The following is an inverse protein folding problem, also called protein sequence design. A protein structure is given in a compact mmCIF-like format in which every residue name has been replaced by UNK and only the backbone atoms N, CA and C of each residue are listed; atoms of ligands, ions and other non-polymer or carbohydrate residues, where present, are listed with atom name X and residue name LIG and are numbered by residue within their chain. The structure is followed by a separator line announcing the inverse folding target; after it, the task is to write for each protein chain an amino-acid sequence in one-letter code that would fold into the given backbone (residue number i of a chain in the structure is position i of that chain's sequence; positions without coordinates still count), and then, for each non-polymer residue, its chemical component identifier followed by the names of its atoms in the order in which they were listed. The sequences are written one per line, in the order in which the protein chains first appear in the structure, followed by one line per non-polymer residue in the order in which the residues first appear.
data_IF_334457376633
#
_entry.id   IF_334457376633
#
_cell.length_a   1.000
_cell.length_b   1.000
_cell.length_c   1.000
_cell.angle_alpha   90.00
_cell.angle_beta   90.00
_cell.angle_gamma   90.00
#
_symmetry.space_group_name_H-M   'P 1'
#
loop_
_entity.id
_entity.type
_entity.pdbx_description
1 polymer ?
#
# COMPACT_ATOMS: atom_id res chain seq x y z
N UNK A 1 22.31 2.15 -18.51
CA UNK A 1 21.99 3.30 -17.45
C UNK A 1 21.68 2.30 -16.23
N UNK A 2 22.00 2.73 -15.17
CA UNK A 2 21.72 1.99 -13.80
C UNK A 2 20.34 2.27 -13.69
N UNK A 3 19.66 0.63 -13.38
CA UNK A 3 18.26 1.33 -12.73
C UNK A 3 18.39 1.36 -11.44
N UNK A 4 17.26 2.52 -10.91
CA UNK A 4 17.08 2.62 -9.12
C UNK A 4 16.98 1.42 -8.52
N UNK A 5 18.01 1.39 -7.32
CA UNK A 5 18.20 0.01 -6.45
C UNK A 5 16.50 -0.42 -6.32
N UNK A 6 15.78 0.39 -6.46
CA UNK A 6 14.91 -0.41 -5.95
C UNK A 6 13.64 -0.85 -6.76
N UNK A 7 14.28 -0.88 -7.94
CA UNK A 7 13.45 -1.14 -9.36
C UNK A 7 14.38 -2.86 -10.20
N UNK A 8 15.71 -2.62 -9.30
CA UNK A 8 16.49 -3.70 -9.89
C UNK A 8 16.20 -4.78 -9.48
N UNK A 9 14.91 -5.06 -8.44
CA UNK A 9 14.97 -6.10 -8.20
C UNK A 9 14.09 -7.64 -8.77
N UNK A 10 13.21 -6.67 -10.11
CA UNK A 10 12.35 -7.85 -11.05
C UNK A 10 13.22 -7.25 -12.42
N UNK A 11 13.43 -8.06 -12.94
CA UNK A 11 14.40 -8.11 -14.01
C UNK A 11 13.47 -7.81 -15.64
N UNK A 12 12.10 -7.98 -15.51
CA UNK A 12 11.40 -7.90 -16.62
C UNK A 12 10.37 -6.96 -17.11
N UNK A 13 9.66 -6.12 -16.04
CA UNK A 13 8.74 -5.05 -15.57
C UNK A 13 9.12 -3.77 -16.57
N UNK A 14 8.60 -3.81 -17.25
CA UNK A 14 8.03 -1.75 -18.10
C UNK A 14 7.99 -0.96 -16.76
N UNK A 15 8.71 -0.12 -17.43
CA UNK A 15 8.58 1.36 -16.68
C UNK A 15 6.61 1.34 -16.49
N UNK A 16 6.16 1.06 -17.94
CA UNK A 16 4.44 1.55 -18.16
C UNK A 16 3.81 0.32 -17.29
N UNK A 17 3.99 -0.79 -17.01
CA UNK A 17 3.46 -1.71 -16.27
C UNK A 17 3.81 -1.07 -15.12
N UNK A 18 4.85 -0.54 -14.33
CA UNK A 18 5.04 -0.51 -13.24
C UNK A 18 4.40 0.95 -12.49
N UNK A 19 4.08 1.83 -13.21
CA UNK A 19 3.70 2.97 -13.15
C UNK A 19 1.55 2.89 -13.28
N UNK A 20 1.35 1.60 -13.86
CA UNK A 20 0.12 0.93 -14.24
C UNK A 20 -0.38 0.63 -12.81
N UNK A 21 0.34 -0.52 -12.13
CA UNK A 21 0.87 -0.71 -11.27
C UNK A 21 0.13 0.35 -10.11
N UNK A 22 1.41 0.63 -9.80
CA UNK A 22 1.21 2.45 -8.82
C UNK A 22 -0.18 3.03 -9.03
N UNK A 23 -0.83 3.36 -10.15
CA UNK A 23 -2.13 3.89 -10.46
C UNK A 23 -3.09 3.25 -10.23
N UNK A 24 -3.04 2.12 -10.15
CA UNK A 24 -4.26 1.06 -10.19
C UNK A 24 -4.59 0.72 -8.69
N UNK A 25 -3.62 1.18 -7.52
CA UNK A 25 -3.22 1.11 -6.29
C UNK A 25 -3.73 2.41 -5.75
N UNK A 26 -3.48 3.54 -6.00
CA UNK A 26 -4.10 4.43 -5.87
C UNK A 26 -5.92 5.34 -6.40
N UNK A 27 -6.39 4.58 -7.37
CA UNK A 27 -7.26 4.22 -7.98
C UNK A 27 -8.07 3.61 -6.73
N UNK A 28 -7.59 2.58 -6.64
CA UNK A 28 -8.71 1.53 -5.63
C UNK A 28 -8.42 2.48 -4.11
N UNK A 29 -7.21 3.04 -3.72
CA UNK A 29 -7.94 3.43 -2.64
C UNK A 29 -8.62 4.21 -2.33
N UNK A 30 -8.29 5.36 -3.66
CA UNK A 30 -9.89 6.60 -3.01
C UNK A 30 -11.42 5.78 -3.60
N UNK A 31 -11.16 5.27 -4.60
CA UNK A 31 -12.68 4.32 -4.10
C UNK A 31 -13.62 3.28 -3.49
N UNK A 32 -12.26 2.66 -2.89
CA UNK A 32 -12.58 1.54 -1.30
C UNK A 32 -12.74 2.76 -0.74
N UNK A 33 -11.47 3.88 -0.14
CA UNK A 33 -12.01 4.95 1.18
C UNK A 33 -13.00 5.55 0.92
N UNK A 34 -13.38 6.30 -0.28
CA UNK A 34 -14.83 7.41 -0.37
C UNK A 34 -16.13 6.46 -0.45
N UNK A 35 -15.86 5.09 -1.44
CA UNK A 35 -16.88 4.12 -1.34
C UNK A 35 -17.67 3.47 0.40
N UNK A 36 -16.72 3.23 0.59
CA UNK A 36 -16.52 2.68 2.34
C UNK A 36 -17.17 3.62 2.58
N UNK A 37 -16.67 5.09 3.72
CA UNK A 37 -17.53 5.94 4.13
C UNK A 37 -18.79 6.16 3.78
N UNK A 38 -19.34 6.12 2.08
CA UNK A 38 -20.77 6.29 1.46
C UNK A 38 -21.34 5.51 2.08
N UNK A 39 -20.81 3.79 2.13
CA UNK A 39 -21.76 2.62 2.03
C UNK A 39 -22.05 2.64 4.09
N UNK A 40 -21.23 3.04 4.83
CA UNK A 40 -21.05 2.57 6.14
C UNK A 40 -22.21 4.02 6.29
N UNK A 41 -21.72 5.15 6.37
CA UNK A 41 -22.13 6.28 6.95
C UNK A 41 -23.55 7.22 6.25
N UNK A 42 -23.63 6.94 4.55
CA UNK A 42 -24.71 7.67 3.82
C UNK A 42 -24.40 8.41 3.77
N UNK A 43 -23.33 9.15 3.67
CA UNK A 43 -22.93 10.38 2.97
C UNK A 43 -21.09 10.71 2.93
N UNK A 44 -21.03 11.37 2.21
CA UNK A 44 -19.45 11.79 1.83
C UNK A 44 -19.37 12.62 2.62
N UNK A 45 -20.27 13.66 3.12
CA UNK A 45 -20.25 14.71 4.02
C UNK A 45 -19.83 14.50 5.08
N UNK A 46 -20.24 12.97 5.59
CA UNK A 46 -19.60 12.86 6.78
C UNK A 46 -17.85 13.32 6.80
N UNK A 47 -17.01 13.33 6.12
CA UNK A 47 -15.80 13.86 6.15
C UNK A 47 -15.24 14.94 5.82
N UNK A 48 -16.88 16.02 5.58
CA UNK A 48 -16.21 17.75 5.56
C UNK A 48 -16.11 17.79 6.92
N UNK A 49 -16.67 17.66 8.04
CA UNK A 49 -16.74 17.82 9.41
C UNK A 49 -15.30 17.68 9.97
N UNK A 50 -14.95 18.91 10.68
CA UNK A 50 -13.30 18.49 11.45
C UNK A 50 -13.62 17.53 12.55
N UNK A 51 -14.63 17.16 12.75
CA UNK A 51 -14.62 15.58 14.14
C UNK A 51 -14.87 14.81 13.43
N UNK A 52 -14.57 14.62 11.84
CA UNK A 52 -14.98 12.99 10.84
C UNK A 52 -13.87 12.06 11.57
N UNK A 53 -12.80 11.90 12.54
CA UNK A 53 -12.14 10.96 12.98
C UNK A 53 -12.04 9.54 13.17
N UNK A 54 -13.50 9.39 13.17
CA UNK A 54 -14.12 7.94 13.21
C UNK A 54 -14.11 7.36 11.88
N UNK A 55 -14.87 8.36 11.01
CA UNK A 55 -14.70 7.69 9.42
C UNK A 55 -13.77 8.02 8.46
N UNK A 56 -12.89 8.98 8.70
CA UNK A 56 -11.51 8.58 7.98
C UNK A 56 -10.53 7.28 8.56
N UNK A 57 -10.88 6.74 10.08
CA UNK A 57 -10.38 5.50 10.47
C UNK A 57 -10.79 4.25 9.90
N UNK A 58 -12.21 4.60 10.14
CA UNK A 58 -12.96 3.24 8.88
C UNK A 58 -12.34 3.20 7.63
N UNK A 59 -12.33 4.00 7.11
CA UNK A 59 -12.30 4.56 5.19
C UNK A 59 -11.25 4.35 5.01
N UNK A 60 -10.41 4.43 5.96
CA UNK A 60 -8.98 4.44 5.67
C UNK A 60 -8.29 2.81 6.15
N UNK A 61 -9.21 2.22 7.02
CA UNK A 61 -8.77 1.00 7.68
C UNK A 61 -8.87 -0.05 6.32
N UNK A 62 -10.38 0.00 5.65
CA UNK A 62 -10.49 -0.88 4.54
C UNK A 62 -10.00 -0.53 3.55
N UNK A 63 -9.67 0.89 3.12
CA UNK A 63 -8.92 1.02 1.92
C UNK A 63 -7.60 0.40 2.14
N UNK A 64 -6.70 0.75 3.20
CA UNK A 64 -5.60 0.15 3.69
C UNK A 64 -5.54 -1.19 3.27
N UNK A 65 -6.65 -2.51 3.73
CA UNK A 65 -6.85 -3.83 3.91
C UNK A 65 -6.94 -3.81 1.69
N UNK A 66 -7.62 -3.25 1.49
CA UNK A 66 -7.76 -3.58 0.07
C UNK A 66 -6.55 -2.98 -1.04
N UNK A 67 -5.48 -1.87 -0.97
CA UNK A 67 -4.42 -1.63 -1.54
C UNK A 67 -3.24 -2.40 -1.50
N UNK A 68 -2.51 -2.72 0.27
CA UNK A 68 -2.71 -3.63 0.68
C UNK A 68 -1.84 -5.05 -0.51
N UNK A 69 -3.26 -5.77 -0.16
CA UNK A 69 -3.95 -6.83 -0.69
C UNK A 69 -3.81 -6.85 -2.52
N UNK A 70 -3.84 -5.87 -3.05
CA UNK A 70 -3.62 -5.50 -4.20
C UNK A 70 -2.11 -5.06 -4.69
N UNK A 71 -1.23 -4.76 -3.76
CA UNK A 71 -0.01 -5.00 -4.16
C UNK A 71 0.42 -6.69 -3.41
N UNK A 72 0.06 -6.97 -2.88
CA UNK A 72 0.46 -8.47 -2.68
C UNK A 72 0.32 -9.04 -3.57
N UNK A 73 -0.76 -9.03 -4.13
CA UNK A 73 -1.13 -9.84 -6.07
C UNK A 73 -0.10 -9.36 -7.04
N UNK A 74 0.07 -7.94 -6.99
CA UNK A 74 0.48 -7.68 -7.81
C UNK A 74 2.42 -8.05 -7.67
N UNK A 75 2.58 -8.35 -6.52
CA UNK A 75 3.61 -9.20 -5.50
C UNK A 75 3.84 -10.32 -6.75
N UNK A 76 3.18 -11.33 -6.11
CA UNK A 76 2.86 -12.55 -6.61
C UNK A 76 2.72 -12.85 -8.07
N UNK A 77 2.34 -11.55 -8.93
CA UNK A 77 2.49 -12.06 -10.18
C UNK A 77 3.69 -11.29 -10.56
N UNK A 78 4.69 -11.11 -10.39
CA UNK A 78 5.79 -10.32 -10.72
C UNK A 78 5.92 -8.81 -10.95
N UNK A 79 4.97 -8.22 -10.43
CA UNK A 79 4.74 -6.60 -10.42
C UNK A 79 5.21 -5.79 -9.50
N UNK A 80 6.13 -4.69 -9.73
CA UNK A 80 6.02 -4.04 -8.83
C UNK A 80 8.01 -3.97 -8.35
N UNK A 81 7.76 -3.79 -7.20
CA UNK A 81 9.52 -4.37 -6.47
C UNK A 81 9.15 -5.05 -5.06
N UNK A 82 9.86 -5.87 -4.29
CA UNK A 82 9.98 -6.41 -3.17
C UNK A 82 10.05 -4.79 -2.31
N UNK A 83 10.65 -3.91 -2.34
CA UNK A 83 10.75 -2.86 -1.34
C UNK A 83 9.72 -2.08 -2.04
N UNK A 84 9.46 -2.04 -3.47
CA UNK A 84 8.28 -0.74 -3.86
C UNK A 84 7.04 -1.16 -3.49
N UNK A 85 6.73 -2.56 -3.11
CA UNK A 85 5.46 -3.56 -2.86
C UNK A 85 4.84 -3.14 -0.99
N UNK A 86 6.05 -2.69 -0.54
CA UNK A 86 5.68 -2.06 0.78
C UNK A 86 6.05 -0.11 0.89
N UNK A 87 6.61 -0.04 0.08
CA UNK A 87 6.33 1.23 0.20
C UNK A 87 5.42 2.18 -0.51
N UNK A 88 5.36 2.17 -1.75
CA UNK A 88 3.84 2.44 -2.39
C UNK A 88 2.40 2.79 -1.55
N UNK A 89 1.98 1.17 -1.46
CA UNK A 89 0.79 1.14 -0.19
C UNK A 89 0.77 1.98 0.91
N UNK A 90 2.59 2.22 1.66
CA UNK A 90 2.44 3.13 2.45
C UNK A 90 1.83 4.29 2.04
N UNK A 91 3.09 4.99 1.33
CA UNK A 91 2.48 6.46 0.41
C UNK A 91 1.37 6.70 0.25
N UNK A 92 0.54 5.60 -0.49
CA UNK A 92 -0.97 5.81 -0.91
C UNK A 92 -2.09 5.72 0.13
N UNK A 93 -1.91 5.13 0.88
CA UNK A 93 -2.70 4.83 2.19
C UNK A 93 -2.46 6.00 2.76
N UNK A 94 -1.34 6.59 3.28
CA UNK A 94 -1.60 7.72 3.98
C UNK A 94 -1.33 8.90 3.35
N UNK A 95 -1.32 9.12 1.92
CA UNK A 95 -1.09 10.65 1.22
C UNK A 95 -2.68 10.54 0.59
N UNK A 96 -3.01 9.44 0.06
CA UNK A 96 -3.68 9.38 -1.16
C UNK A 96 -5.24 10.25 -0.11
N UNK A 97 -5.86 9.61 0.60
CA UNK A 97 -6.89 10.22 1.53
C UNK A 97 -7.25 11.19 2.34
N UNK A 98 -6.03 12.12 2.05
CA UNK A 98 -5.54 13.41 3.37
C UNK A 98 -5.39 13.97 1.88
N UNK A 99 -4.82 13.91 0.81
CA UNK A 99 -4.98 14.75 -0.85
C UNK A 99 -6.28 15.04 -1.29
N UNK A 100 -7.16 13.63 -1.24
CA UNK A 100 -8.58 13.51 -1.95
C UNK A 100 -9.32 14.77 -1.11
N UNK A 101 -9.32 14.16 0.11
CA UNK A 101 -10.12 15.31 1.21
C UNK A 101 -10.17 16.42 1.23
N UNK A 102 -8.81 17.29 1.05
CA UNK A 102 -8.36 18.64 1.10
C UNK A 102 -8.88 18.92 -0.90
N UNK A 103 -8.89 17.93 -1.79
CA UNK A 103 -9.52 18.74 -2.85
C UNK A 103 -10.70 18.62 -2.73
N UNK A 104 -11.88 17.79 -2.22
CA UNK A 104 -13.25 18.22 -2.45
C UNK A 104 -14.13 19.19 -1.28
N UNK A 105 -13.07 18.87 -0.21
CA UNK A 105 -13.84 19.65 1.17
C UNK A 105 -13.10 20.84 1.81
N UNK A 106 -11.71 21.15 1.33
CA UNK A 106 -10.90 22.59 1.12
C UNK A 106 -9.95 22.04 1.96
N UNK A 107 -9.18 22.76 2.82
CA UNK A 107 -7.69 22.45 3.47
C UNK A 107 -8.74 22.14 4.88
N UNK A 108 -7.99 21.49 6.12
CA UNK A 108 -8.32 21.38 7.22
C UNK A 108 -7.11 21.94 8.08
N UNK A 109 -6.61 23.24 7.95
CA UNK A 109 -5.50 23.45 8.51
C UNK A 109 -5.75 24.01 10.58
N UNK A 110 -6.86 24.41 10.50
CA UNK A 110 -7.42 24.43 11.94
C UNK A 110 -7.35 22.87 12.38
N UNK A 111 -7.75 21.99 11.96
CA UNK A 111 -7.87 20.58 12.60
C UNK A 111 -6.50 19.57 12.68
N UNK A 112 -5.49 20.24 11.42
CA UNK A 112 -4.18 19.87 11.35
C UNK A 112 -3.27 20.24 13.21
N UNK A 113 -3.79 21.50 12.98
CA UNK A 113 -2.63 22.45 13.92
C UNK A 113 -2.90 22.03 15.62
N UNK A 114 -5.10 21.42 15.66
CA UNK A 114 -5.20 20.75 17.17
C UNK A 114 -4.24 19.41 17.01
N UNK A 115 -4.46 18.72 15.85
CA UNK A 115 -3.92 17.06 15.69
C UNK A 115 -2.47 17.58 16.59
N UNK A 116 -2.00 18.01 16.40
CA UNK A 116 -0.50 18.72 16.58
C UNK A 116 -0.27 19.80 17.29
N UNK A 117 -0.81 19.55 18.57
CA UNK A 117 -0.64 20.40 20.28
C UNK A 117 0.76 19.97 20.53
N UNK A 118 1.85 20.68 20.13
CA UNK A 118 3.19 20.65 20.43
C UNK A 118 4.25 19.91 19.73
N UNK A 119 4.66 19.10 20.43
CA UNK A 119 5.84 18.05 20.03
C UNK A 119 4.93 16.64 19.86
N UNK A 120 3.97 16.36 20.31
CA UNK A 120 3.00 15.38 20.96
C UNK A 120 2.64 14.87 19.59
N UNK A 121 3.37 14.02 18.93
CA UNK A 121 3.18 12.87 17.65
C UNK A 121 1.58 11.83 17.44
N UNK A 122 1.18 11.79 18.95
CA UNK A 122 0.72 10.55 19.42
C UNK A 122 -0.62 10.50 18.41
N UNK A 123 -1.42 11.28 18.13
CA UNK A 123 -2.83 10.80 17.30
C UNK A 123 -1.91 10.87 16.15
N UNK A 124 -1.54 11.38 15.03
CA UNK A 124 -1.66 11.20 14.02
C UNK A 124 -0.58 9.88 13.71
N UNK A 125 -0.08 9.09 14.32
CA UNK A 125 1.04 8.12 14.41
C UNK A 125 0.08 7.17 15.12
N UNK A 126 -0.99 7.11 16.18
CA UNK A 126 -2.09 5.81 15.96
C UNK A 126 -2.70 5.70 14.67
N UNK A 127 -3.32 6.80 14.58
CA UNK A 127 -4.26 6.73 13.00
C UNK A 127 -3.29 5.97 12.11
N UNK A 128 -1.97 6.52 11.82
CA UNK A 128 -1.00 5.58 10.38
C UNK A 128 -1.27 4.46 11.14
N UNK A 129 -0.77 3.71 12.63
CA UNK A 129 -0.68 2.16 12.48
C UNK A 129 -1.65 1.98 12.56
N UNK A 130 -3.05 2.57 12.95
CA UNK A 130 -4.19 1.98 13.22
C UNK A 130 -4.90 1.36 11.65
N UNK A 131 -4.73 2.54 10.51
CA UNK A 131 -4.89 2.31 9.35
C UNK A 131 -3.44 1.03 8.73
N UNK A 132 -2.61 1.30 9.03
CA UNK A 132 -0.94 0.67 8.16
C UNK A 132 -1.02 -0.84 8.50
N UNK A 133 -1.51 -0.84 9.71
CA UNK A 133 -1.49 -2.27 10.85
C UNK A 133 -2.33 -3.35 9.96
N UNK A 134 -3.49 -3.37 9.67
CA UNK A 134 -4.36 -4.06 9.21
C UNK A 134 -4.15 -4.58 7.49
N UNK A 135 -3.65 -3.49 6.85
CA UNK A 135 -2.97 -3.33 5.45
C UNK A 135 -2.09 -4.68 5.62
N UNK A 136 -0.57 -4.20 6.04
CA UNK A 136 0.22 -5.31 6.25
C UNK A 136 -0.04 -6.47 6.52
N UNK A 137 -0.81 -6.96 7.49
CA UNK A 137 -1.27 -8.07 7.78
C UNK A 137 -2.28 -8.66 7.00
N UNK A 138 -2.87 -7.58 6.10
CA UNK A 138 -3.34 -8.36 4.51
C UNK A 138 -2.86 -8.55 3.55
N UNK A 139 -1.39 -8.19 3.73
CA UNK A 139 -0.13 -8.19 2.62
C UNK A 139 0.43 -9.60 3.03
N UNK A 140 0.83 -9.66 3.97
CA UNK A 140 1.28 -11.15 4.30
C UNK A 140 0.40 -12.05 4.49
N UNK A 141 -0.46 -12.16 4.52
CA UNK A 141 -1.52 -12.87 4.46
C UNK A 141 -1.81 -13.54 3.39
N UNK A 142 -1.73 -12.53 2.33
CA UNK A 142 -1.65 -13.18 0.37
C UNK A 142 -0.23 -13.45 0.35
N UNK A 143 1.32 -13.27 1.20
CA UNK A 143 1.81 -13.80 0.20
C UNK A 143 2.40 -15.04 1.41
N UNK A 144 1.86 -15.22 2.94
CA UNK A 144 1.81 -16.57 3.48
C UNK A 144 0.62 -17.93 2.86
N UNK A 145 -0.24 -17.16 1.90
CA UNK A 145 -1.07 -18.13 1.29
C UNK A 145 -0.64 -18.83 -0.07
N UNK A 146 0.61 -17.85 -0.83
CA UNK A 146 0.78 -17.54 -1.83
C UNK A 146 2.02 -18.35 -1.68
N UNK A 147 2.88 -18.53 -1.11
CA UNK A 147 4.50 -19.14 -0.49
C UNK A 147 3.37 -20.56 0.00
N UNK A 148 2.80 -20.64 0.67
CA UNK A 148 2.14 -22.04 0.88
C UNK A 148 1.55 -22.70 -0.32
N UNK A 149 0.83 -22.49 -0.70
CA UNK A 149 0.05 -23.10 -2.04
C UNK A 149 0.69 -23.76 -3.02
N UNK A 150 2.27 -22.83 -3.18
CA UNK A 150 2.62 -23.19 -4.48
C UNK A 150 3.95 -24.07 -4.34
N UNK A 151 3.95 -24.66 -5.62
CA UNK A 151 5.27 -26.34 -5.77
C UNK A 151 6.53 -25.29 -5.73
N UNK A 152 7.86 -26.54 -5.04
CA UNK A 152 9.46 -25.79 -4.80
C UNK A 152 9.29 -25.43 -6.65
N UNK A 153 9.10 -26.02 -7.61
CA UNK A 153 9.41 -26.39 -8.75
C UNK A 153 9.16 -24.89 -9.62
N UNK A 154 7.73 -24.26 -9.46
CA UNK A 154 7.34 -23.35 -9.57
C UNK A 154 7.66 -22.19 -8.63
N UNK A 155 7.82 -22.25 -7.83
CA UNK A 155 8.83 -21.21 -6.54
C UNK A 155 9.90 -21.00 -7.43
N UNK A 156 11.19 -21.62 -7.83
CA UNK A 156 12.27 -21.78 -8.36
C UNK A 156 11.75 -21.15 -10.07
N UNK A 157 10.97 -21.68 -10.98
CA UNK A 157 10.98 -20.81 -12.18
C UNK A 157 10.09 -19.20 -11.84
N UNK A 158 9.45 -19.16 -10.95
CA UNK A 158 9.07 -17.77 -10.48
C UNK A 158 10.04 -16.88 -10.29
N UNK A 159 11.12 -17.12 -9.18
CA UNK A 159 12.20 -16.31 -8.75
C UNK A 159 12.97 -16.15 -10.01
N UNK A 160 13.53 -17.15 -10.84
CA UNK A 160 14.75 -17.15 -12.15
C UNK A 160 13.51 -16.02 -12.63
N UNK A 161 12.30 -16.11 -13.01
CA UNK A 161 11.59 -15.25 -14.47
C UNK A 161 11.64 -13.85 -13.33
N UNK A 162 11.53 -13.47 -12.67
CA UNK A 162 11.15 -12.77 -11.60
C UNK A 162 12.54 -11.57 -11.24
N UNK A 163 12.99 -12.47 -9.91
CA UNK A 163 14.16 -11.74 -9.80
C UNK A 163 15.42 -11.73 -10.80
N UNK A 164 15.79 -10.28 -9.90
CA UNK A 164 17.41 -9.88 -10.99
C UNK A 164 18.48 -11.12 -10.40
N UNK A 165 19.39 -11.51 -11.81
CA UNK A 165 20.37 -12.21 -11.32
C UNK A 165 21.37 -11.54 -9.50
N UNK A 166 21.42 -10.28 -9.69
CA UNK A 166 22.24 -10.43 -8.62
C UNK A 166 21.42 -10.12 -7.16
N UNK A 167 19.70 -9.93 -7.41
CA UNK A 167 18.98 -10.24 -5.84
C UNK A 167 19.04 -11.92 -5.98
N UNK A 168 18.83 -12.37 -6.81
CA UNK A 168 18.74 -13.61 -6.87
C UNK A 168 20.22 -14.46 -5.79
N UNK A 169 20.94 -14.02 -6.38
CA UNK A 169 22.77 -14.79 -5.76
C UNK A 169 22.99 -14.55 -4.59
N UNK A 170 22.80 -13.22 -3.68
CA UNK A 170 22.94 -12.25 -2.79
C UNK A 170 21.53 -12.90 -2.12
N UNK A 171 20.33 -13.18 -2.08
CA UNK A 171 19.56 -13.59 -1.50
C UNK A 171 18.66 -14.87 -1.44
N UNK A 172 18.94 -15.75 -2.27
CA UNK A 172 18.44 -17.03 -3.09
C UNK A 172 19.10 -18.39 -2.77
N UNK A 173 19.96 -18.00 -3.76
CA UNK A 173 21.31 -18.87 -4.31
C UNK A 173 21.85 -19.67 -3.01
N UNK A 174 22.65 -18.60 -1.67
CA UNK A 174 23.04 -19.54 -0.69
C UNK A 174 22.63 -20.73 -0.41
N UNK A 175 20.83 -19.97 0.37
CA UNK A 175 20.22 -21.15 0.68
C UNK A 175 20.53 -23.02 0.29
N UNK A 176 21.17 -23.14 -0.93
CA UNK A 176 21.26 -24.76 -1.50
C UNK A 176 22.59 -24.80 -1.56
N UNK A 177 23.08 -24.26 -1.26
CA UNK A 177 24.67 -25.09 -1.08
C UNK A 177 24.95 -25.75 0.41
#
# INVERSE_FOLDING_TARGET
MERPLGLSSFATQSRFQHALTVVGGLALCLVVYFGTVAVVFGSLDALATEASITEQRVGGAVASVAVWTYFGLAFVRGYGGPVLNLVYPIAIVVAAPFVARWALFGPDVSGLVSRFVGLVLIEPLATTLLVVLPGGAAFLAVLTVWSTSIAEERRREWERRHLSAAFYDAFVAEEYE
#
